data_IF_041996772133
#
_entry.id   IF_041996772133
#
_cell.length_a   1.000
_cell.length_b   1.000
_cell.length_c   1.000
_cell.angle_alpha   90.00
_cell.angle_beta   90.00
_cell.angle_gamma   90.00
#
_symmetry.space_group_name_H-M   'P 1'
#
loop_
_entity.id
_entity.type
_entity.pdbx_description
1 polymer ?
#
# COMPACT_ATOMS: atom_id res chain seq x y z
N UNK A 1 11.98 18.01 10.74
CA UNK A 1 13.22 17.19 11.08
C UNK A 1 14.46 17.08 10.48
N UNK A 2 15.56 16.05 10.12
CA UNK A 2 16.65 16.19 9.67
C UNK A 2 16.26 15.59 7.41
N UNK A 3 14.57 15.32 7.29
CA UNK A 3 14.60 15.00 5.98
C UNK A 3 15.02 13.58 5.83
N UNK A 4 15.81 12.96 6.98
CA UNK A 4 15.96 11.35 6.58
C UNK A 4 14.59 10.44 6.15
N UNK A 5 13.52 10.76 6.50
CA UNK A 5 12.05 9.92 6.20
C UNK A 5 11.95 10.14 4.67
N UNK A 6 11.74 11.23 3.93
CA UNK A 6 12.03 11.62 3.03
C UNK A 6 13.26 11.01 1.80
N UNK A 7 14.06 11.13 1.90
CA UNK A 7 14.94 10.37 1.27
C UNK A 7 15.41 8.67 1.08
N UNK A 8 14.80 8.29 2.54
CA UNK A 8 14.36 6.44 2.62
C UNK A 8 13.06 6.38 1.69
N UNK A 9 11.82 7.08 1.82
CA UNK A 9 10.76 6.99 0.73
C UNK A 9 11.09 7.22 -0.43
N UNK A 10 12.11 8.36 -0.56
CA UNK A 10 11.86 8.57 -2.07
C UNK A 10 13.26 7.12 -2.81
N UNK A 11 13.99 7.29 -1.87
CA UNK A 11 14.71 5.94 -2.35
C UNK A 11 14.16 4.40 -3.12
N UNK A 12 12.82 4.28 -2.33
CA UNK A 12 12.19 2.96 -1.86
C UNK A 12 10.82 2.79 -3.85
N UNK A 13 10.41 4.72 -3.48
CA UNK A 13 9.72 4.87 -4.61
C UNK A 13 10.52 4.62 -6.20
N UNK A 14 11.59 5.13 -6.20
CA UNK A 14 12.46 4.82 -7.16
C UNK A 14 13.30 3.05 -7.47
N UNK A 15 13.25 2.84 -6.50
CA UNK A 15 13.57 1.33 -6.42
C UNK A 15 12.20 0.13 -7.05
N UNK A 16 10.71 0.47 -6.63
CA UNK A 16 10.13 0.31 -7.43
C UNK A 16 9.72 0.27 -8.20
N UNK A 17 9.76 1.61 -9.21
CA UNK A 17 9.95 1.75 -10.44
C UNK A 17 11.21 1.13 -11.39
N UNK A 18 11.95 1.19 -10.76
CA UNK A 18 12.67 0.03 -11.56
C UNK A 18 12.85 -1.43 -11.64
N UNK A 19 12.14 -1.85 -10.74
CA UNK A 19 11.15 -3.24 -10.70
C UNK A 19 10.06 -3.33 -11.18
N UNK A 20 9.77 -2.37 -11.89
CA UNK A 20 7.90 -2.21 -12.71
C UNK A 20 7.04 -2.64 -11.52
N UNK A 21 6.95 -2.16 -10.02
CA UNK A 21 6.15 -1.94 -9.40
C UNK A 21 4.90 -0.89 -9.67
N UNK A 22 3.95 -0.99 -9.76
CA UNK A 22 2.81 0.06 -10.80
C UNK A 22 2.36 0.65 -9.65
N UNK A 23 2.26 0.28 -8.06
CA UNK A 23 1.26 0.52 -7.06
C UNK A 23 1.97 0.47 -5.91
N UNK A 24 2.20 1.74 -4.68
CA UNK A 24 2.76 1.12 -3.63
C UNK A 24 1.70 1.30 -2.56
N UNK A 25 1.73 0.51 -1.56
CA UNK A 25 0.67 0.98 -0.30
C UNK A 25 1.71 0.82 0.76
N UNK A 26 0.59 1.79 2.02
CA UNK A 26 1.04 1.91 3.37
C UNK A 26 0.05 2.35 4.40
N UNK A 27 -0.02 1.57 5.56
CA UNK A 27 -0.42 1.95 6.72
C UNK A 27 0.08 3.03 7.52
N UNK A 28 -0.56 4.28 7.70
CA UNK A 28 0.21 5.16 8.16
C UNK A 28 -0.86 6.28 9.79
N UNK A 29 0.30 6.88 10.51
CA UNK A 29 -0.43 7.99 10.77
C UNK A 29 0.03 9.32 10.39
N UNK A 30 0.68 9.30 9.58
CA UNK A 30 1.81 10.66 9.27
C UNK A 30 1.20 10.79 7.82
N UNK A 31 -0.22 11.16 7.54
CA UNK A 31 -0.27 11.33 6.18
C UNK A 31 0.02 12.09 5.69
N UNK A 32 0.11 13.32 6.35
CA UNK A 32 0.98 14.68 5.47
C UNK A 32 1.90 14.20 4.84
N UNK A 33 3.05 13.49 5.93
CA UNK A 33 4.27 13.29 4.95
C UNK A 33 4.20 12.54 3.91
N UNK A 34 3.30 11.26 3.66
CA UNK A 34 3.10 10.65 2.63
C UNK A 34 2.30 11.40 1.58
N UNK A 35 1.23 12.13 1.93
CA UNK A 35 0.90 13.05 0.99
C UNK A 35 1.59 14.18 0.36
N UNK A 36 2.94 14.59 0.65
CA UNK A 36 4.33 15.26 0.06
C UNK A 36 4.63 14.08 -1.08
N UNK A 37 4.39 13.05 -1.15
CA UNK A 37 5.59 12.27 -1.63
C UNK A 37 3.92 11.50 -2.71
N UNK A 38 2.97 12.42 -3.00
CA UNK A 38 2.10 11.69 -4.00
C UNK A 38 1.23 10.67 -3.41
N UNK A 39 1.22 10.07 -2.17
CA UNK A 39 0.37 8.83 -1.60
C UNK A 39 -1.08 9.02 -1.17
N UNK A 40 -2.10 8.70 -1.75
CA UNK A 40 -3.72 9.23 -1.80
C UNK A 40 -4.22 8.28 -0.74
N UNK A 41 -4.98 8.75 0.50
CA UNK A 41 -5.80 8.23 1.23
C UNK A 41 -6.79 7.14 0.27
N UNK A 42 -7.14 6.27 0.43
CA UNK A 42 -8.01 4.78 -0.10
C UNK A 42 -8.51 4.59 1.18
N UNK A 43 -9.91 4.38 0.97
CA UNK A 43 -11.34 3.90 1.46
C UNK A 43 -11.28 2.20 0.80
N UNK A 44 -10.98 1.67 1.42
CA UNK A 44 -11.46 0.20 1.31
C UNK A 44 -12.01 -0.84 2.52
N UNK A 45 -12.69 -1.86 1.97
CA UNK A 45 -13.83 -2.55 3.41
C UNK A 45 -12.30 -3.29 3.79
N UNK A 46 -12.42 -3.87 4.94
CA UNK A 46 -11.74 -4.61 5.27
C UNK A 46 -12.49 -5.93 5.29
N UNK A 47 -11.77 -6.89 4.00
CA UNK A 47 -12.33 -8.00 3.92
C UNK A 47 -11.73 -8.67 5.23
N UNK A 48 -12.52 -9.44 5.39
CA UNK A 48 -12.42 -10.11 7.26
C UNK A 48 -11.14 -11.19 7.17
N UNK A 49 -10.22 -11.28 8.25
CA UNK A 49 -8.86 -12.11 7.95
C UNK A 49 -9.16 -13.10 7.86
N UNK A 50 -10.08 -13.84 7.93
CA UNK A 50 -10.18 -15.33 7.41
C UNK A 50 -10.59 -15.43 5.78
N UNK A 51 -11.01 -14.67 5.11
CA UNK A 51 -11.44 -14.21 3.94
C UNK A 51 -10.06 -14.19 3.14
N UNK A 52 -9.09 -12.90 4.02
CA UNK A 52 -7.83 -12.97 3.59
C UNK A 52 -7.05 -14.19 3.27
N UNK A 53 -6.74 -15.03 4.19
CA UNK A 53 -6.15 -16.39 4.06
C UNK A 53 -6.91 -17.31 3.09
N UNK A 54 -8.34 -16.87 2.50
CA UNK A 54 -8.76 -17.93 1.57
C UNK A 54 -8.43 -17.33 0.21
N UNK A 55 -7.79 -16.14 0.19
CA UNK A 55 -7.45 -15.30 -1.17
C UNK A 55 -5.82 -15.89 -1.01
N UNK A 56 -5.38 -15.53 0.14
CA UNK A 56 -3.63 -16.11 -0.43
C UNK A 56 -3.67 -17.43 -0.51
N UNK A 57 -4.90 -18.52 -0.50
CA UNK A 57 -4.42 -19.89 -0.70
C UNK A 57 -4.89 -20.24 -2.38
N UNK A 58 -5.64 -19.05 -2.45
CA UNK A 58 -6.21 -19.13 -4.47
C UNK A 58 -5.45 -18.20 -5.16
N UNK A 59 -3.70 -18.52 -4.90
CA UNK A 59 -2.88 -17.43 -5.65
C UNK A 59 -2.94 -17.64 -7.25
N UNK A 60 -4.03 -17.70 -7.83
CA UNK A 60 -3.87 -17.76 -9.36
C UNK A 60 -3.87 -16.41 -9.97
N UNK A 61 -3.10 -16.15 -10.85
CA UNK A 61 -3.31 -14.94 -11.64
C UNK A 61 -4.25 -13.96 -11.89
N UNK A 62 -5.63 -14.69 -12.10
CA UNK A 62 -6.58 -14.24 -12.43
C UNK A 62 -7.31 -13.35 -10.75
N UNK A 63 -7.68 -13.83 -9.72
CA UNK A 63 -7.63 -13.43 -8.72
C UNK A 63 -6.81 -12.19 -8.09
N UNK A 64 -5.40 -12.46 -8.25
CA UNK A 64 -4.96 -11.35 -8.18
C UNK A 64 -5.30 -9.95 -9.03
N UNK A 65 -5.49 -10.20 -10.12
CA UNK A 65 -6.16 -8.74 -10.87
C UNK A 65 -7.44 -8.16 -10.25
N UNK A 66 -8.30 -9.32 -9.75
CA UNK A 66 -9.50 -8.68 -8.82
C UNK A 66 -9.26 -8.12 -7.58
N UNK A 67 -8.55 -9.05 -6.31
CA UNK A 67 -7.87 -8.29 -5.45
C UNK A 67 -7.10 -7.24 -5.56
N UNK A 68 -8.24 -5.99 -4.73
CA UNK A 68 -7.30 -4.94 -4.35
C UNK A 68 -6.83 -4.84 -3.69
N UNK A 69 -5.44 -5.52 -3.30
CA UNK A 69 -4.92 -6.43 -2.19
C UNK A 69 -4.59 -5.03 -1.38
N UNK A 70 -4.62 -3.97 -1.55
CA UNK A 70 -4.34 -3.13 -0.72
C UNK A 70 -5.45 -2.69 0.08
N UNK A 71 -6.42 -2.76 -0.29
CA UNK A 71 -7.89 -2.47 0.78
C UNK A 71 -8.10 -3.78 1.73
N UNK A 72 -7.47 -4.80 1.49
CA UNK A 72 -7.86 -6.05 1.96
C UNK A 72 -6.52 -6.44 3.22
N UNK A 73 -5.04 -6.03 3.58
CA UNK A 73 -4.00 -5.99 4.29
C UNK A 73 -4.78 -5.54 5.73
N UNK A 74 -4.78 -6.60 6.68
CA UNK A 74 -5.38 -5.84 8.23
C UNK A 74 -4.40 -4.90 8.54
N UNK A 75 -5.51 -4.22 9.02
CA UNK A 75 -4.83 -2.43 9.70
C UNK A 75 -5.25 -2.85 11.34
N UNK A 76 -4.56 -3.25 11.74
CA UNK A 76 -3.90 -3.72 13.19
C UNK A 76 -4.20 -2.72 14.20
N UNK A 77 -3.86 -1.14 13.78
CA UNK A 77 -3.59 -0.04 14.85
C UNK A 77 -4.82 0.79 13.80
N UNK A 78 -5.94 1.18 13.11
CA UNK A 78 -6.47 1.75 12.72
C UNK A 78 -5.73 3.13 12.42
N UNK A 79 -4.90 2.66 11.24
CA UNK A 79 -4.16 3.98 11.00
C UNK A 79 -4.66 4.28 9.43
N UNK A 80 -4.01 5.35 8.79
CA UNK A 80 -4.70 5.48 7.64
C UNK A 80 -3.94 4.85 6.44
N UNK A 81 -4.96 4.31 5.62
CA UNK A 81 -4.43 3.40 4.06
C UNK A 81 -4.37 4.55 2.83
N UNK A 82 -2.81 4.44 2.76
CA UNK A 82 -2.60 5.45 1.52
C UNK A 82 -1.58 4.77 0.28
N UNK A 83 -2.31 4.88 -1.05
CA UNK A 83 -1.74 4.09 -1.89
C UNK A 83 -1.26 5.07 -2.66
N UNK A 84 0.05 4.88 -3.23
CA UNK A 84 0.53 6.05 -4.46
C UNK A 84 0.80 4.93 -5.88
N UNK A 85 0.21 5.67 -7.20
CA UNK A 85 0.73 4.91 -7.92
C UNK A 85 1.92 5.38 -8.57
N UNK A 86 2.41 3.89 -9.40
CA UNK A 86 3.99 4.74 -9.61
C UNK A 86 4.27 4.19 -11.58
N UNK A 87 4.71 5.60 -12.09
CA UNK A 87 4.35 5.53 -13.45
C UNK A 87 5.53 5.34 -13.69
#
# INVERSE_FOLDING_TARGET
GKKIGHEILTTIIERAKKLGIKRLFCLTFETEFFASHGFKEITGAPVEPEVYQQLLRSYDEGIAEFLDLESVKPNTLGNTRMLLVVE
#
